data_IF_793813550803
#
_entry.id   IF_793813550803
#
_cell.length_a   1.000
_cell.length_b   1.000
_cell.length_c   1.000
_cell.angle_alpha   90.00
_cell.angle_beta   90.00
_cell.angle_gamma   90.00
#
_symmetry.space_group_name_H-M   'P 1'
#
loop_
_entity.id
_entity.type
_entity.pdbx_description
1 polymer ?
#
# COMPACT_ATOMS: atom_id res chain seq x y z
N UNK A 1 -31.31 5.88 2.44
CA UNK A 1 -30.32 4.92 2.33
C UNK A 1 -29.34 5.31 1.08
N UNK A 2 -29.53 5.30 0.23
CA UNK A 2 -28.78 5.81 -0.82
C UNK A 2 -27.47 7.20 -0.24
N UNK A 3 -28.44 8.27 0.12
CA UNK A 3 -27.35 9.34 0.26
C UNK A 3 -26.74 8.92 1.85
N UNK A 4 -27.17 8.41 2.62
CA UNK A 4 -26.10 7.10 3.71
C UNK A 4 -25.00 6.95 3.04
N UNK A 5 -24.91 5.96 2.19
CA UNK A 5 -23.97 5.04 1.26
C UNK A 5 -22.94 5.82 0.62
N UNK A 6 -23.40 6.76 0.01
CA UNK A 6 -22.77 7.99 -0.61
C UNK A 6 -21.99 8.72 0.31
N UNK A 7 -22.41 9.44 1.54
CA UNK A 7 -21.44 10.34 2.46
C UNK A 7 -19.92 9.32 2.77
N UNK A 8 -20.56 7.76 2.96
CA UNK A 8 -19.79 6.99 3.39
C UNK A 8 -18.46 6.65 2.33
N UNK A 9 -19.08 6.71 1.08
CA UNK A 9 -18.07 6.19 -0.05
C UNK A 9 -17.01 7.50 -0.39
N UNK A 10 -17.88 8.73 0.14
CA UNK A 10 -17.26 10.15 0.39
C UNK A 10 -15.95 10.04 1.19
N UNK A 11 -16.53 9.83 2.78
CA UNK A 11 -15.61 9.74 3.69
C UNK A 11 -14.61 9.08 3.13
N UNK A 12 -14.10 7.73 2.80
CA UNK A 12 -13.77 6.61 2.63
C UNK A 12 -12.53 7.30 1.36
N UNK A 13 -13.30 8.00 0.32
CA UNK A 13 -12.16 8.52 -0.50
C UNK A 13 -11.26 9.80 -0.07
N UNK A 14 -11.53 10.42 0.89
CA UNK A 14 -11.37 11.63 1.75
C UNK A 14 -10.03 10.98 2.18
N UNK A 15 -10.16 9.78 3.58
CA UNK A 15 -9.30 9.27 4.26
C UNK A 15 -8.02 8.77 3.38
N UNK A 16 -8.68 7.58 2.46
CA UNK A 16 -7.82 7.32 1.50
C UNK A 16 -6.38 8.47 1.13
N UNK A 17 -7.28 9.50 -0.16
CA UNK A 17 -6.41 10.55 -0.34
C UNK A 17 -5.77 11.77 0.62
N UNK A 18 -5.94 11.61 2.19
CA UNK A 18 -5.32 12.08 2.92
C UNK A 18 -4.13 11.39 3.40
N UNK A 19 -4.36 9.74 3.23
CA UNK A 19 -3.17 9.09 3.80
C UNK A 19 -1.68 9.26 2.80
N UNK A 20 -2.12 9.29 1.64
CA UNK A 20 -1.35 9.32 0.51
C UNK A 20 -0.71 10.23 0.68
N UNK A 21 -1.44 11.73 1.18
CA UNK A 21 -0.87 13.18 1.13
C UNK A 21 0.11 13.20 2.39
N UNK A 22 -0.35 13.17 3.20
CA UNK A 22 0.58 13.20 4.67
C UNK A 22 1.53 11.68 4.65
N UNK A 23 1.72 10.87 4.03
CA UNK A 23 2.90 9.94 3.63
C UNK A 23 3.15 9.23 2.25
N UNK A 24 3.45 10.13 1.59
CA UNK A 24 4.02 9.73 -0.18
C UNK A 24 4.42 8.40 0.14
N UNK A 25 5.50 7.80 0.82
CA UNK A 25 5.90 6.73 0.84
C UNK A 25 4.91 5.39 1.23
N UNK A 26 4.08 6.16 1.77
CA UNK A 26 3.01 4.81 2.17
C UNK A 26 2.76 4.24 0.14
N UNK A 27 2.32 2.84 0.37
CA UNK A 27 2.35 1.93 -0.90
C UNK A 27 0.22 1.99 -0.96
N UNK A 28 0.22 2.63 -2.21
CA UNK A 28 -1.26 2.47 -2.93
C UNK A 28 -2.25 1.60 -1.84
N UNK A 29 -1.92 0.06 -2.17
CA UNK A 29 -2.47 -0.89 -1.58
C UNK A 29 -2.48 -0.53 -0.09
N UNK A 30 -1.64 -0.20 0.40
CA UNK A 30 -1.63 -0.31 2.20
C UNK A 30 -2.31 1.01 2.67
N UNK A 31 -2.69 2.19 1.80
CA UNK A 31 -3.52 3.33 2.58
C UNK A 31 -5.43 2.60 1.85
N UNK A 32 -5.48 2.01 0.75
CA UNK A 32 -6.87 1.10 0.33
C UNK A 32 -7.08 0.32 1.49
N UNK A 33 -6.09 -0.50 2.13
CA UNK A 33 -6.49 -1.40 2.84
C UNK A 33 -6.65 -1.27 4.15
N UNK A 34 -5.93 -0.01 4.73
CA UNK A 34 -6.40 1.11 5.96
C UNK A 34 -7.82 1.43 5.33
N UNK A 35 -8.19 2.04 4.16
CA UNK A 35 -9.43 3.01 3.91
C UNK A 35 -10.67 1.49 4.18
N UNK A 36 -10.45 0.78 3.51
CA UNK A 36 -11.68 -0.19 3.49
C UNK A 36 -11.85 -1.04 5.17
N UNK A 37 -10.65 -1.65 5.50
CA UNK A 37 -10.72 -1.58 7.33
C UNK A 37 -11.72 -0.51 8.29
N UNK A 38 -11.35 0.47 8.03
CA UNK A 38 -12.00 1.90 8.79
C UNK A 38 -13.82 1.76 7.81
N UNK A 39 -13.68 1.35 7.06
CA UNK A 39 -15.01 1.64 6.50
C UNK A 39 -15.72 0.06 6.90
N UNK A 40 -15.14 -1.02 7.10
CA UNK A 40 -15.79 -1.96 7.47
C UNK A 40 -16.28 -1.87 9.03
N UNK A 41 -15.14 -1.68 9.95
CA UNK A 41 -15.99 -1.09 11.51
C UNK A 41 -16.76 -0.32 11.47
N UNK A 42 -17.02 0.82 10.31
CA UNK A 42 -17.93 1.98 10.77
C UNK A 42 -19.59 1.24 10.06
N UNK A 43 -19.32 0.54 9.07
CA UNK A 43 -20.46 -0.23 8.31
C UNK A 43 -21.49 -1.16 9.27
N UNK A 44 -22.91 -0.65 8.84
CA UNK A 44 -24.16 -1.47 10.07
C UNK A 44 -24.87 -2.29 9.10
N UNK A 45 -24.36 -2.43 7.59
CA UNK A 45 -25.22 -3.69 7.05
C UNK A 45 -24.62 -4.38 6.15
N UNK A 46 -25.21 -4.78 4.86
CA UNK A 46 -24.76 -5.75 3.66
C UNK A 46 -23.35 -6.10 3.57
N UNK A 47 -22.69 -6.31 4.51
CA UNK A 47 -21.48 -6.42 4.35
C UNK A 47 -20.43 -6.33 2.72
N UNK A 48 -20.66 -7.33 2.23
CA UNK A 48 -20.41 -8.01 1.08
C UNK A 48 -20.74 -7.21 0.12
N UNK A 49 -21.80 -6.79 -0.25
CA UNK A 49 -22.16 -5.69 -1.54
C UNK A 49 -21.54 -4.19 -1.19
N UNK A 50 -21.44 -3.76 0.05
CA UNK A 50 -21.44 -2.64 0.89
C UNK A 50 -19.31 -2.55 0.56
N UNK A 51 -18.74 -3.30 1.00
CA UNK A 51 -17.04 -3.80 0.08
C UNK A 51 -16.98 -3.41 -0.79
N UNK A 52 -16.86 -4.36 -1.80
CA UNK A 52 -16.94 -4.44 -3.34
C UNK A 52 -17.17 -2.98 -4.05
N UNK A 53 -18.43 -2.25 -3.39
CA UNK A 53 -18.46 -0.87 -3.77
C UNK A 53 -17.22 -0.06 -3.25
N UNK A 54 -17.01 -0.18 -2.04
CA UNK A 54 -15.85 0.51 -1.83
C UNK A 54 -14.57 0.37 -2.48
N UNK A 55 -14.62 -0.48 -2.67
CA UNK A 55 -13.27 -0.99 -3.61
C UNK A 55 -13.28 -0.46 -4.78
N UNK A 56 -14.23 -0.38 -5.74
CA UNK A 56 -14.46 0.45 -6.74
C UNK A 56 -14.26 1.66 -7.00
N UNK A 57 -14.90 2.15 -5.78
CA UNK A 57 -14.83 3.93 -5.49
C UNK A 57 -13.24 4.03 -5.28
N UNK A 58 -12.66 2.98 -4.52
CA UNK A 58 -10.92 3.23 -4.35
C UNK A 58 -10.53 3.80 -5.76
N UNK A 59 -10.91 2.51 -6.58
CA UNK A 59 -9.94 2.01 -8.11
C UNK A 59 -10.64 3.63 -8.91
N UNK A 60 -11.71 3.91 -9.01
CA UNK A 60 -11.98 4.91 -9.82
C UNK A 60 -11.06 5.64 -8.85
N UNK A 61 -10.14 6.61 -8.04
CA UNK A 61 -9.86 7.59 -7.26
C UNK A 61 -8.62 7.38 -7.59
N UNK A 62 -7.72 5.92 -8.17
CA UNK A 62 -6.63 5.66 -7.93
C UNK A 62 -6.15 4.76 -9.04
N UNK A 63 -5.59 5.21 -9.83
CA UNK A 63 -5.37 3.59 -11.31
C UNK A 63 -4.50 2.75 -11.03
N UNK A 64 -3.72 2.66 -9.84
CA UNK A 64 -2.51 1.79 -9.82
C UNK A 64 -4.01 0.46 -9.48
N UNK A 65 -3.23 -0.68 -9.90
CA UNK A 65 -3.54 -2.06 -10.13
C UNK A 65 -3.51 -2.69 -8.50
N UNK A 66 -2.43 -1.57 -7.56
CA UNK A 66 -2.24 -2.28 -6.08
C UNK A 66 -3.10 -2.03 -5.71
N UNK A 67 -4.58 -0.79 -5.72
CA UNK A 67 -5.63 -0.62 -5.18
C UNK A 67 -6.68 -1.87 -5.56
N UNK A 68 -6.66 -1.93 -6.40
CA UNK A 68 -7.92 -2.91 -6.70
C UNK A 68 -7.26 -4.55 -6.73
N UNK A 69 -6.28 -5.21 -6.64
CA UNK A 69 -5.62 -6.30 -5.93
C UNK A 69 -5.80 -6.51 -4.92
N UNK A 70 -5.03 -5.13 -4.11
CA UNK A 70 -5.03 -4.99 -2.75
C UNK A 70 -6.59 -5.73 -2.38
N UNK A 71 -7.27 -4.87 -2.38
CA UNK A 71 -8.64 -4.61 -2.06
C UNK A 71 -9.49 -5.56 -2.34
N UNK A 72 -9.60 -6.96 -3.27
CA UNK A 72 -9.82 -8.16 -3.71
C UNK A 72 -9.27 -9.30 -2.21
N UNK A 73 -7.85 -9.10 -2.56
CA UNK A 73 -7.05 -9.96 -1.88
C UNK A 73 -7.41 -9.70 -0.23
N UNK A 74 -8.10 -8.20 -0.15
CA UNK A 74 -8.14 -8.17 1.49
C UNK A 74 -9.56 -8.38 1.98
N UNK A 75 -10.75 -8.24 1.17
CA UNK A 75 -12.07 -9.27 1.04
C UNK A 75 -11.75 -10.46 0.97
N UNK A 76 -11.67 -11.07 -0.07
CA UNK A 76 -11.22 -12.49 0.39
C UNK A 76 -10.70 -13.12 1.59
N UNK A 77 -9.89 -12.49 2.00
CA UNK A 77 -9.07 -12.62 3.26
C UNK A 77 -10.12 -12.96 4.52
N UNK A 78 -10.59 -11.56 4.67
CA UNK A 78 -11.33 -11.18 5.68
C UNK A 78 -12.90 -12.25 5.69
N UNK A 79 -13.49 -12.36 4.56
CA UNK A 79 -14.42 -13.43 4.19
C UNK A 79 -14.58 -14.69 4.54
N UNK A 80 -12.94 -15.54 4.46
CA UNK A 80 -12.79 -16.84 4.44
C UNK A 80 -13.83 -17.21 5.91
N UNK A 81 -13.77 -16.93 6.76
CA UNK A 81 -14.07 -17.34 8.21
C UNK A 81 -15.33 -16.78 8.46
N UNK A 82 -16.44 -16.15 7.38
CA UNK A 82 -17.55 -15.49 7.39
C UNK A 82 -18.39 -16.90 7.43
N UNK A 83 -18.25 -17.96 7.02
CA UNK A 83 -18.65 -19.09 6.50
C UNK A 83 -18.98 -19.79 7.65
N UNK A 84 -18.46 -19.78 8.45
CA UNK A 84 -17.98 -20.38 9.84
C UNK A 84 -19.38 -20.24 11.62
N UNK A 85 -20.08 -19.19 11.31
CA UNK A 85 -21.16 -18.27 12.42
C UNK A 85 -22.20 -17.87 11.73
N UNK A 86 -23.39 -18.45 12.36
CA UNK A 86 -24.63 -18.10 11.93
C UNK A 86 -25.05 -16.65 12.32
N UNK A 87 -24.21 -15.98 13.55
CA UNK A 87 -24.53 -14.86 13.85
C UNK A 87 -23.62 -13.55 13.07
N UNK A 88 -24.22 -12.96 12.66
CA UNK A 88 -23.83 -11.83 11.74
C UNK A 88 -22.87 -10.66 12.39
N UNK A 89 -22.76 -10.65 14.05
CA UNK A 89 -22.25 -9.68 14.75
C UNK A 89 -21.30 -10.10 14.90
N UNK A 90 -20.90 -11.51 15.70
CA UNK A 90 -19.89 -12.11 15.82
C UNK A 90 -19.14 -12.48 14.32
N UNK A 91 -19.94 -12.73 12.85
CA UNK A 91 -18.74 -12.43 11.96
C UNK A 91 -18.03 -11.04 11.82
N UNK A 92 -19.09 -10.43 11.72
CA UNK A 92 -18.26 -8.91 11.72
C UNK A 92 -16.78 -8.75 12.70
N UNK A 93 -16.95 -9.02 13.74
CA UNK A 93 -15.97 -9.28 14.81
C UNK A 93 -14.74 -9.43 14.52
N UNK A 94 -14.75 -11.34 14.09
CA UNK A 94 -13.99 -11.82 12.91
C UNK A 94 -13.28 -11.43 11.94
N UNK A 95 -14.02 -10.58 11.60
CA UNK A 95 -13.71 -9.64 10.08
C UNK A 95 -12.61 -8.73 10.38
N UNK A 96 -13.14 -7.53 11.12
CA UNK A 96 -12.00 -7.14 11.39
C UNK A 96 -10.62 -7.21 12.20
N UNK A 97 -10.83 -8.39 13.15
CA UNK A 97 -9.39 -9.44 13.26
C UNK A 97 -9.14 -9.48 12.59
N UNK A 98 -9.58 -10.44 11.53
CA UNK A 98 -8.49 -10.61 10.54
C UNK A 98 -8.06 -9.52 9.67
N UNK A 99 -8.47 -8.37 9.48
CA UNK A 99 -8.43 -6.90 8.61
C UNK A 99 -7.67 -6.63 9.70
N UNK A 100 -7.21 -6.17 10.60
CA UNK A 100 -5.95 -6.02 11.31
C UNK A 100 -4.95 -6.65 10.95
N UNK A 101 -5.20 -8.07 11.57
CA UNK A 101 -4.20 -9.16 11.47
C UNK A 101 -3.35 -8.98 9.20
N UNK A 102 -4.40 -8.73 8.71
CA UNK A 102 -4.11 -8.68 7.08
C UNK A 102 -2.67 -7.78 7.10
N UNK A 103 -3.88 -6.55 7.93
CA UNK A 103 -3.09 -4.63 7.28
C UNK A 103 -1.38 -4.86 8.54
N UNK A 104 -1.46 -5.84 9.59
CA UNK A 104 -0.47 -6.08 10.19
C UNK A 104 0.85 -6.58 9.36
N UNK A 105 0.54 -7.86 8.56
CA UNK A 105 1.50 -8.30 8.06
C UNK A 105 2.02 -7.64 6.54
N UNK A 106 0.91 -6.77 5.97
CA UNK A 106 1.64 -6.13 4.85
C UNK A 106 2.65 -4.99 4.96
N UNK A 107 1.83 -4.65 6.62
CA UNK A 107 3.09 -3.26 6.76
C UNK A 107 4.34 -3.71 7.33
N UNK A 108 4.68 -4.86 7.59
CA UNK A 108 5.84 -5.49 8.25
C UNK A 108 6.66 -6.16 6.69
N UNK A 109 5.59 -6.75 5.94
CA UNK A 109 6.17 -7.05 4.57
C UNK A 109 6.84 -6.72 3.84
N UNK A 110 7.58 -5.50 3.39
CA UNK A 110 8.84 -4.90 3.05
C UNK A 110 9.60 -4.37 3.92
N UNK A 111 9.62 -4.34 4.93
CA UNK A 111 11.01 -4.53 6.13
C UNK A 111 11.65 -5.78 6.05
N UNK A 112 10.77 -7.19 6.04
CA UNK A 112 11.29 -8.50 5.80
C UNK A 112 12.02 -8.17 4.66
N UNK A 113 11.21 -8.41 3.24
CA UNK A 113 12.13 -8.48 2.64
C UNK A 113 13.56 -7.67 1.72
N UNK A 114 13.25 -6.50 2.45
CA UNK A 114 14.78 -5.85 2.58
C UNK A 114 15.54 -6.49 3.74
N UNK A 115 15.62 -6.60 4.92
CA UNK A 115 16.23 -7.62 5.51
C UNK A 115 16.79 -9.10 4.80
N UNK A 116 15.66 -9.86 4.12
CA UNK A 116 16.22 -11.08 3.87
C UNK A 116 17.28 -10.31 2.31
N UNK A 117 17.14 -9.40 1.90
CA UNK A 117 18.37 -8.77 0.80
C UNK A 117 19.59 -8.56 1.34
N UNK A 118 19.90 -7.74 2.00
CA UNK A 118 20.25 -7.17 2.78
C UNK A 118 21.66 -8.52 3.69
N UNK A 119 20.82 -9.48 3.84
CA UNK A 119 21.39 -10.35 4.57
C UNK A 119 22.48 -10.82 4.18
N UNK A 120 22.67 -10.86 2.44
CA UNK A 120 24.11 -11.43 1.93
C UNK A 120 25.65 -10.30 2.08
N UNK A 121 25.65 -9.21 2.37
CA UNK A 121 26.51 -8.53 2.25
C UNK A 121 26.84 -8.12 1.14
N UNK A 122 26.00 -8.55 -0.07
CA UNK A 122 26.87 -8.35 -2.01
C UNK A 122 26.95 -6.40 -2.10
N UNK A 123 28.58 -6.50 -2.46
CA UNK A 123 28.39 -5.06 -2.72
C UNK A 123 28.29 -5.06 -4.55
N UNK A 124 27.55 -3.92 -4.92
CA UNK A 124 26.82 -4.07 -6.58
C UNK A 124 26.95 -2.34 -6.97
N UNK A 125 26.91 -2.12 -8.11
CA UNK A 125 26.67 -0.60 -8.53
C UNK A 125 25.23 -1.06 -8.89
N UNK A 126 24.18 0.00 -9.09
CA UNK A 126 23.11 0.06 -9.77
C UNK A 126 23.11 1.53 -10.15
N UNK A 127 22.84 1.20 -12.07
CA UNK A 127 22.16 2.07 -12.42
C UNK A 127 20.52 2.48 -12.36
N UNK A 128 20.31 3.42 -12.71
CA UNK A 128 18.86 3.86 -12.45
C UNK A 128 18.32 4.81 -13.88
N UNK A 129 17.29 4.87 -14.59
CA UNK A 129 16.48 5.24 -15.40
C UNK A 129 16.56 6.68 -14.96
N UNK A 130 16.36 7.53 -15.89
CA UNK A 130 15.47 8.96 -15.67
C UNK A 130 14.33 8.40 -14.52
N UNK A 131 13.46 7.60 -15.51
CA UNK A 131 12.31 7.63 -15.70
C UNK A 131 11.16 8.91 -15.88
N UNK A 132 11.13 8.81 -17.13
CA UNK A 132 10.08 10.09 -18.04
C UNK A 132 8.77 9.35 -18.24
N UNK A 133 7.70 10.01 -17.62
CA UNK A 133 7.67 11.43 -17.66
C UNK A 133 8.13 12.34 -16.58
N UNK A 134 7.71 11.85 -15.39
CA UNK A 134 7.70 12.40 -14.03
C UNK A 134 9.16 12.30 -13.55
N UNK A 135 10.41 11.58 -13.79
CA UNK A 135 11.47 12.16 -13.72
C UNK A 135 11.66 11.21 -12.42
N UNK A 136 10.79 9.92 -12.10
CA UNK A 136 11.17 9.61 -9.83
C UNK A 136 12.67 8.88 -10.47
N UNK A 137 13.09 8.19 -11.03
CA UNK A 137 14.27 7.90 -10.67
C UNK A 137 15.24 8.53 -10.43
N UNK A 138 15.39 9.84 -10.17
CA UNK A 138 16.05 11.20 -9.53
C UNK A 138 16.22 10.96 -8.30
N UNK A 139 14.83 10.64 -7.74
CA UNK A 139 14.56 10.80 -6.38
C UNK A 139 16.05 9.33 -5.69
N UNK A 140 16.06 8.74 -6.21
CA UNK A 140 16.74 7.98 -5.07
C UNK A 140 18.28 8.09 -5.17
N UNK A 141 18.84 9.12 -6.49
CA UNK A 141 19.93 9.43 -6.57
C UNK A 141 19.88 10.41 -5.21
N UNK A 142 19.34 11.65 -5.32
CA UNK A 142 19.50 12.23 -4.31
C UNK A 142 19.58 11.64 -3.03
N UNK A 143 19.89 10.74 -2.51
CA UNK A 143 19.82 10.21 -1.26
C UNK A 143 21.23 10.45 -0.29
N UNK A 144 21.14 10.93 0.86
CA UNK A 144 22.29 11.54 1.54
C UNK A 144 23.41 10.55 1.77
N UNK A 145 22.81 9.31 1.47
CA UNK A 145 24.22 8.18 1.54
C UNK A 145 24.63 7.66 0.57
N UNK A 146 24.28 8.25 -1.02
CA UNK A 146 24.66 8.07 -1.96
C UNK A 146 26.10 8.86 -2.61
N UNK A 147 27.15 8.27 -2.56
CA UNK A 147 28.33 9.27 -3.18
C UNK A 147 27.87 10.12 -4.73
N UNK A 148 28.49 11.08 -4.59
CA UNK A 148 28.37 11.72 -5.98
C UNK A 148 29.48 11.43 -6.66
N UNK A 149 28.53 10.89 -7.82
CA UNK A 149 30.19 11.02 -8.73
C UNK A 149 29.61 11.31 -9.81
N UNK A 150 30.81 12.87 -10.99
CA UNK A 150 30.08 13.72 -11.37
C UNK A 150 29.98 12.63 -12.81
N UNK A 151 28.88 12.82 -13.18
CA UNK A 151 28.44 12.11 -14.93
C UNK A 151 29.66 13.28 -16.17
N UNK A 152 29.74 12.21 -16.88
CA UNK A 152 30.26 13.04 -18.46
C UNK A 152 29.36 13.38 -19.29
N UNK A 153 29.20 14.06 -19.80
CA UNK A 153 28.21 14.71 -20.95
C UNK A 153 27.76 13.89 -22.22
N UNK A 154 28.35 12.86 -22.00
CA UNK A 154 27.98 11.99 -22.86
C UNK A 154 26.87 10.52 -22.71
N UNK A 155 27.04 10.48 -21.33
CA UNK A 155 26.32 9.46 -21.23
C UNK A 155 24.81 9.47 -20.08
N UNK A 156 23.82 8.68 -20.73
CA UNK A 156 22.23 8.52 -20.19
C UNK A 156 22.08 7.95 -19.47
N UNK A 157 23.39 7.75 -18.26
CA UNK A 157 22.82 6.48 -17.35
C UNK A 157 23.93 7.69 -15.88
N UNK A 158 23.22 7.60 -14.88
CA UNK A 158 23.79 8.09 -13.26
C UNK A 158 24.08 6.86 -12.56
N UNK A 159 25.11 7.23 -12.19
CA UNK A 159 25.57 5.71 -11.29
C UNK A 159 25.39 6.02 -9.86
N UNK A 160 25.21 5.50 -9.12
CA UNK A 160 24.34 4.96 -7.80
C UNK A 160 25.53 3.90 -7.37
N UNK A 161 26.27 4.39 -6.34
CA UNK A 161 26.96 3.33 -5.81
C UNK A 161 26.87 3.49 -4.09
N UNK A 162 26.90 1.98 -3.87
CA UNK A 162 27.49 1.75 -2.08
C UNK A 162 25.64 1.98 -0.82
N UNK A 163 25.16 1.00 -0.79
CA UNK A 163 24.45 0.89 0.56
C UNK A 163 25.54 0.51 1.43
N UNK A 164 26.43 1.72 1.95
CA UNK A 164 27.43 0.99 3.06
C UNK A 164 26.41 0.04 4.06
N UNK A 165 27.06 -0.89 4.92
CA UNK A 165 26.51 -1.25 6.20
C UNK A 165 26.26 -0.64 6.82
N UNK A 166 25.09 0.18 7.45
CA UNK A 166 25.35 0.39 8.61
C UNK A 166 25.03 -0.47 9.92
N UNK A 167 26.72 -0.42 10.46
CA UNK A 167 26.26 -1.11 11.90
C UNK A 167 25.06 -0.57 12.78
N UNK A 168 24.61 -2.06 13.35
CA UNK A 168 23.86 -1.41 14.73
C UNK A 168 24.86 -0.71 15.39
#
# INVERSE_FOLDING_TARGET
>A
MYLFIYVFLSELVEYFRAQIREDPDVASAVAAIRSLLEFLKRDQSEFSLNMTKAIHRLEETDSSVAVSSGGELFLRFISLTSLEHPDLSQCKNVMIERGELFLKKISLSRGKVLENAAADNKRFTVYVTESQPDSTGLVPIRWPCAPRHTTNHFMWWQKVSSLCGSTL
#
